data_IF_072858394829
#
_entry.id   IF_072858394829
#
_cell.length_a   1.000
_cell.length_b   1.000
_cell.length_c   1.000
_cell.angle_alpha   90.00
_cell.angle_beta   90.00
_cell.angle_gamma   90.00
#
_symmetry.space_group_name_H-M   'P 1'
#
loop_
_entity.id
_entity.type
_entity.pdbx_description
1 polymer ?
#
# COMPACT_ATOMS: atom_id res chain seq x y z
N UNK A 1 -27.22 -12.47 -7.87
CA UNK A 1 -26.80 -13.43 -6.80
C UNK A 1 -25.26 -12.89 -5.76
N UNK A 2 -25.81 -12.75 -4.65
CA UNK A 2 -24.43 -12.24 -3.81
C UNK A 2 -23.58 -13.47 -3.39
N UNK A 3 -22.42 -13.19 -3.80
CA UNK A 3 -21.18 -13.67 -3.31
C UNK A 3 -21.06 -13.56 -1.73
N UNK A 4 -21.83 -14.37 -0.78
CA UNK A 4 -21.16 -14.63 0.32
C UNK A 4 -19.28 -14.79 0.68
N UNK A 5 -18.57 -14.19 0.66
CA UNK A 5 -16.71 -13.90 1.22
C UNK A 5 -16.75 -14.42 2.74
N UNK A 6 -16.45 -15.79 2.90
CA UNK A 6 -15.43 -15.60 4.20
C UNK A 6 -14.48 -15.16 5.01
N UNK A 7 -14.01 -14.42 5.43
CA UNK A 7 -12.55 -13.89 6.37
C UNK A 7 -11.90 -14.85 6.62
N UNK A 8 -11.21 -15.08 5.80
CA UNK A 8 -10.19 -15.99 6.04
C UNK A 8 -9.06 -15.81 6.87
N UNK A 9 -8.18 -14.79 6.73
CA UNK A 9 -7.29 -14.34 7.54
C UNK A 9 -7.25 -12.76 7.27
N UNK A 10 -7.03 -12.11 8.99
CA UNK A 10 -6.82 -10.70 9.04
C UNK A 10 -6.03 -10.07 9.74
N UNK A 11 -4.14 -9.52 9.04
CA UNK A 11 -3.29 -9.07 9.33
C UNK A 11 -3.09 -7.80 9.84
N UNK A 12 -2.58 -6.88 10.46
CA UNK A 12 -2.17 -5.61 10.89
C UNK A 12 -1.52 -5.21 9.78
N UNK A 13 -1.51 -4.31 9.12
CA UNK A 13 -1.43 -3.60 7.42
C UNK A 13 0.38 -3.26 8.10
N UNK A 14 0.47 -2.73 9.20
CA UNK A 14 1.91 -2.11 9.29
C UNK A 14 2.49 -3.33 9.83
N UNK A 15 2.21 -4.16 10.38
CA UNK A 15 3.31 -5.81 10.09
C UNK A 15 3.31 -6.23 8.95
N UNK A 16 2.40 -6.31 8.37
CA UNK A 16 2.71 -6.72 6.85
C UNK A 16 3.72 -5.60 6.30
N UNK A 17 3.75 -4.51 6.42
CA UNK A 17 4.60 -3.24 5.81
C UNK A 17 6.22 -3.88 5.99
N UNK A 18 6.16 -3.82 7.94
CA UNK A 18 7.45 -4.35 8.22
C UNK A 18 8.16 -5.82 8.08
N UNK A 19 7.29 -6.61 7.57
CA UNK A 19 7.93 -7.86 6.69
C UNK A 19 8.42 -7.82 5.56
N UNK A 20 7.22 -6.72 4.27
CA UNK A 20 7.66 -6.93 3.37
C UNK A 20 8.57 -6.02 2.42
N UNK A 21 8.64 -4.32 3.46
CA UNK A 21 9.33 -3.50 2.62
C UNK A 21 10.02 -3.97 1.86
N UNK A 22 10.89 -4.62 2.36
CA UNK A 22 12.43 -5.09 1.46
C UNK A 22 12.54 -5.57 -0.02
N UNK A 23 11.42 -6.40 -0.03
CA UNK A 23 11.32 -6.54 -1.31
C UNK A 23 10.90 -6.18 -2.41
N UNK A 24 10.17 -5.04 -2.12
CA UNK A 24 9.77 -4.07 -2.56
C UNK A 24 10.53 -2.53 -2.96
N UNK A 25 11.81 -2.91 -2.40
CA UNK A 25 13.03 -2.20 -2.89
C UNK A 25 12.58 -0.50 -1.96
N UNK A 26 11.67 -0.37 -1.20
CA UNK A 26 11.10 0.56 -0.03
C UNK A 26 11.97 0.48 0.97
N UNK A 27 11.58 2.09 1.55
CA UNK A 27 12.13 2.05 3.03
C UNK A 27 10.97 2.65 4.04
N UNK A 28 11.08 1.90 4.81
CA UNK A 28 9.74 1.89 6.03
C UNK A 28 10.34 2.72 7.07
N UNK A 29 9.28 4.08 7.63
CA UNK A 29 9.57 4.62 8.41
C UNK A 29 8.02 4.76 9.13
N UNK A 30 8.56 4.54 10.69
CA UNK A 30 7.21 4.89 11.14
C UNK A 30 7.51 5.94 11.80
N UNK A 31 6.63 7.13 12.25
CA UNK A 31 6.36 8.09 12.56
C UNK A 31 4.94 8.41 13.76
N UNK A 32 5.24 8.89 14.62
CA UNK A 32 4.10 9.52 15.43
C UNK A 32 3.26 10.98 14.95
N UNK A 33 2.13 11.04 15.58
CA UNK A 33 1.75 12.46 15.35
C UNK A 33 2.01 13.35 16.29
N UNK A 34 3.32 12.94 17.37
CA UNK A 34 3.49 14.08 18.20
C UNK A 34 4.18 15.29 18.03
N UNK A 35 4.31 15.34 16.64
CA UNK A 35 5.32 16.70 16.27
C UNK A 35 3.72 17.04 15.31
N UNK A 36 3.74 18.48 15.12
CA UNK A 36 2.91 19.02 14.11
C UNK A 36 2.71 18.38 12.50
N UNK A 37 3.98 17.83 12.29
CA UNK A 37 4.16 17.52 10.83
C UNK A 37 3.66 16.03 10.82
N UNK A 38 3.52 15.04 11.72
CA UNK A 38 3.02 13.69 12.07
C UNK A 38 1.52 13.88 12.21
N UNK A 39 1.28 14.68 12.71
CA UNK A 39 -0.11 15.37 13.10
C UNK A 39 -0.94 15.57 11.92
N UNK A 40 -1.15 16.38 10.99
CA UNK A 40 -0.83 16.81 9.66
C UNK A 40 -0.81 15.55 8.53
N UNK A 41 0.11 14.69 9.03
CA UNK A 41 0.06 13.66 8.49
C UNK A 41 -0.78 12.21 8.71
N UNK A 42 -1.35 12.10 9.68
CA UNK A 42 -2.27 11.27 10.25
C UNK A 42 -3.77 11.77 9.58
N UNK A 43 -3.82 13.50 9.85
CA UNK A 43 -5.33 14.20 9.78
C UNK A 43 -5.62 13.89 8.17
N UNK A 44 -4.10 14.56 7.33
CA UNK A 44 -4.41 14.17 5.95
C UNK A 44 -4.15 13.67 4.90
N UNK A 45 -3.48 12.37 5.22
CA UNK A 45 -3.13 11.34 4.36
C UNK A 45 -3.95 10.45 5.39
N UNK A 46 -4.74 10.06 6.23
CA UNK A 46 -4.88 8.79 7.44
C UNK A 46 -3.97 7.94 7.91
N UNK A 47 -2.81 8.83 7.84
CA UNK A 47 -1.50 7.92 8.89
C UNK A 47 -0.93 7.16 8.00
N UNK A 48 -1.05 7.07 6.76
CA UNK A 48 -0.11 6.29 5.98
C UNK A 48 0.32 7.30 4.12
N UNK A 49 1.43 6.83 3.90
CA UNK A 49 2.14 7.13 2.60
C UNK A 49 3.36 6.70 2.51
N UNK A 50 3.63 7.21 0.78
CA UNK A 50 4.88 6.67 0.38
C UNK A 50 5.40 8.42 0.15
N UNK A 51 6.40 7.97 -0.05
CA UNK A 51 7.83 8.92 -1.03
C UNK A 51 8.42 8.34 -1.97
N UNK A 52 7.92 8.84 -3.26
CA UNK A 52 8.09 7.95 -4.52
C UNK A 52 9.78 8.69 -5.13
N UNK A 53 10.68 8.23 -5.60
CA UNK A 53 11.84 7.91 -6.11
C UNK A 53 11.77 9.05 -7.77
N UNK A 54 10.79 8.85 -8.35
CA UNK A 54 10.49 9.40 -9.32
C UNK A 54 8.89 10.01 -9.70
N UNK A 55 8.58 11.27 -10.46
CA UNK A 55 7.36 11.61 -10.93
C UNK A 55 6.39 10.35 -11.19
N UNK A 56 5.53 9.80 -10.97
CA UNK A 56 4.68 8.36 -11.72
C UNK A 56 3.42 9.51 -12.37
N UNK A 57 2.89 9.08 -13.11
CA UNK A 57 1.38 9.48 -13.87
C UNK A 57 0.78 8.01 -13.48
N UNK A 58 0.09 8.43 -12.35
CA UNK A 58 -1.19 7.42 -12.07
C UNK A 58 -1.95 7.28 -12.99
N UNK A 59 -2.87 8.42 -13.88
CA UNK A 59 -3.99 8.57 -14.11
C UNK A 59 -3.94 7.39 -15.49
N UNK A 60 -2.73 7.15 -16.31
CA UNK A 60 -2.11 6.22 -16.89
C UNK A 60 -2.18 4.19 -16.00
N UNK A 61 -2.15 4.59 -14.61
CA UNK A 61 -2.79 3.22 -14.48
C UNK A 61 -3.39 2.90 -14.25
N UNK A 62 -5.15 3.32 -14.15
CA UNK A 62 -6.26 3.19 -14.46
C UNK A 62 -6.36 2.35 -15.52
N UNK A 63 -5.51 1.87 -16.56
CA UNK A 63 -5.66 1.62 -18.16
C UNK A 63 -4.39 0.14 -17.95
N UNK A 64 -4.00 -0.29 -16.75
CA UNK A 64 -3.57 -1.59 -16.19
C UNK A 64 -4.20 -2.53 -15.95
N UNK A 65 -5.82 -2.60 -16.22
CA UNK A 65 -6.84 -3.68 -16.16
C UNK A 65 -6.30 -4.73 -17.52
N UNK A 66 -5.53 -4.17 -17.83
CA UNK A 66 -4.82 -5.64 -18.62
C UNK A 66 -3.56 -6.29 -18.02
N UNK A 67 -3.00 -6.01 -17.39
CA UNK A 67 -2.06 -6.78 -16.32
C UNK A 67 -2.50 -7.32 -15.53
N UNK A 68 -3.27 -7.43 -15.14
CA UNK A 68 -3.99 -8.69 -14.06
C UNK A 68 -4.81 -9.83 -14.56
N UNK A 69 -4.56 -9.62 -16.36
CA UNK A 69 -4.90 -11.51 -16.74
C UNK A 69 -3.67 -12.08 -16.61
N UNK A 70 -2.51 -11.61 -16.51
CA UNK A 70 -1.42 -12.40 -16.55
C UNK A 70 -1.30 -13.27 -14.92
N UNK A 71 -1.38 -14.95 -15.20
CA UNK A 71 -0.93 -15.26 -13.61
C UNK A 71 -0.01 -15.50 -14.15
N UNK A 72 1.45 -14.89 -13.35
CA UNK A 72 2.67 -14.93 -13.42
C UNK A 72 2.72 -16.09 -12.20
N UNK A 73 2.11 -16.78 -11.03
CA UNK A 73 2.17 -17.40 -10.18
C UNK A 73 2.60 -19.12 -10.98
N UNK A 74 2.42 -18.90 -12.25
CA UNK A 74 2.39 -20.34 -12.98
C UNK A 74 3.73 -20.27 -13.54
N UNK A 75 4.52 -19.71 -13.34
CA UNK A 75 6.11 -19.83 -13.31
C UNK A 75 6.75 -19.48 -12.34
#
# INVERSE_FOLDING_TARGET
>A
AGVELELIESLPLLEWLANNYKSFGAALEIVTDRSQEGAQFVRGFGGIGGLLRYRVDFQLTDINEGIEDINLDDY
#
